data_IF_657228508232
#
_entry.id   IF_657228508232
#
_cell.length_a   1.000
_cell.length_b   1.000
_cell.length_c   1.000
_cell.angle_alpha   90.00
_cell.angle_beta   90.00
_cell.angle_gamma   90.00
#
_symmetry.space_group_name_H-M   'P 1'
#
loop_
_entity.id
_entity.type
_entity.pdbx_description
1 polymer ?
#
# COMPACT_ATOMS: atom_id res chain seq x y z
N UNK A 1 -16.33 46.64 -25.25
CA UNK A 1 -16.34 45.77 -25.94
C UNK A 1 -15.10 44.78 -25.06
N UNK A 2 -15.38 43.61 -24.22
CA UNK A 2 -15.00 43.22 -22.82
C UNK A 2 -13.26 43.10 -24.26
N UNK A 3 -12.26 43.16 -23.13
CA UNK A 3 -10.74 42.47 -23.19
C UNK A 3 -11.03 41.10 -23.05
N UNK A 4 -10.46 40.24 -23.85
CA UNK A 4 -10.12 38.46 -23.77
C UNK A 4 -9.58 38.61 -21.98
N UNK A 5 -9.61 38.01 -21.52
CA UNK A 5 -8.38 37.37 -20.07
C UNK A 5 -7.56 36.21 -21.06
N UNK A 6 -6.93 36.42 -21.19
CA UNK A 6 -5.33 35.86 -21.63
C UNK A 6 -5.24 33.78 -20.71
N UNK A 7 -5.42 32.94 -20.95
CA UNK A 7 -4.93 31.40 -20.33
C UNK A 7 -3.65 31.81 -19.22
N UNK A 8 -3.76 31.36 -18.40
CA UNK A 8 -2.25 31.95 -17.21
C UNK A 8 -1.38 30.73 -17.63
N UNK A 9 -2.52 29.81 -18.47
CA UNK A 9 -1.19 28.42 -18.40
C UNK A 9 -0.82 28.40 -19.57
N UNK A 10 -0.60 29.31 -20.86
CA UNK A 10 0.17 29.44 -22.00
C UNK A 10 1.82 30.56 -22.15
N UNK A 11 2.42 30.17 -20.94
CA UNK A 11 3.74 30.72 -21.03
C UNK A 11 4.79 30.12 -21.83
N UNK A 12 5.42 29.86 -22.86
CA UNK A 12 6.16 29.46 -23.13
C UNK A 12 7.46 28.85 -22.54
N UNK A 13 8.06 27.92 -22.11
CA UNK A 13 9.50 27.52 -21.50
C UNK A 13 10.36 28.38 -21.86
N UNK A 14 11.31 28.82 -21.00
CA UNK A 14 12.04 30.26 -21.04
C UNK A 14 13.66 29.12 -21.73
N UNK A 15 14.00 29.23 -22.65
CA UNK A 15 14.68 27.99 -23.02
C UNK A 15 16.80 28.32 -22.52
N UNK A 16 15.88 29.17 -21.63
CA UNK A 16 17.84 29.43 -20.75
C UNK A 16 18.01 28.98 -19.49
N UNK A 17 16.85 27.65 -19.59
CA UNK A 17 16.68 27.33 -17.93
C UNK A 17 16.84 25.63 -18.70
N UNK A 18 18.12 25.11 -17.38
CA UNK A 18 18.43 23.75 -17.48
C UNK A 18 17.57 23.10 -17.23
N UNK A 19 17.08 21.84 -17.84
CA UNK A 19 16.13 20.64 -17.07
C UNK A 19 16.24 20.43 -15.85
N UNK A 20 17.62 20.29 -15.20
CA UNK A 20 17.75 19.91 -14.09
C UNK A 20 17.24 21.40 -12.79
N UNK A 21 17.68 22.40 -13.57
CA UNK A 21 16.95 23.69 -12.51
C UNK A 21 15.35 23.47 -12.15
N UNK A 22 14.59 23.18 -13.63
CA UNK A 22 13.42 23.45 -13.85
C UNK A 22 12.66 22.00 -12.69
N UNK A 23 13.14 21.03 -12.77
CA UNK A 23 13.19 20.20 -11.56
C UNK A 23 13.05 20.45 -10.37
N UNK A 24 14.10 21.50 -9.72
CA UNK A 24 14.73 21.66 -8.75
C UNK A 24 13.54 22.58 -8.38
N UNK A 25 13.05 23.30 -8.85
CA UNK A 25 12.58 24.05 -9.03
C UNK A 25 11.05 23.70 -8.32
N UNK A 26 10.46 22.84 -9.15
CA UNK A 26 9.45 21.78 -9.27
C UNK A 26 9.41 21.11 -7.53
N UNK A 27 10.26 20.37 -6.97
CA UNK A 27 10.50 20.01 -6.05
C UNK A 27 9.97 21.11 -4.52
N UNK A 28 10.98 22.09 -4.88
CA UNK A 28 11.31 23.04 -3.98
C UNK A 28 9.60 23.65 -3.79
N UNK A 29 9.06 23.86 -4.67
CA UNK A 29 7.25 24.35 -4.61
C UNK A 29 6.93 23.12 -3.93
N UNK A 30 6.79 22.47 -4.46
CA UNK A 30 5.91 21.04 -3.48
C UNK A 30 6.38 20.85 -2.06
N UNK A 31 8.21 20.61 -1.80
CA UNK A 31 8.11 21.25 -0.49
C UNK A 31 7.79 22.56 0.61
N UNK A 32 7.22 23.67 -0.01
CA UNK A 32 6.76 24.80 0.42
C UNK A 32 5.39 24.65 0.15
N UNK A 33 4.60 23.53 -0.36
CA UNK A 33 3.05 23.08 -0.26
C UNK A 33 2.81 22.40 0.73
N UNK A 34 3.91 21.48 0.83
CA UNK A 34 3.60 20.52 2.48
C UNK A 34 3.86 21.27 3.46
N UNK A 35 4.50 22.31 3.57
CA UNK A 35 4.96 23.12 4.57
C UNK A 35 3.59 24.26 4.94
N UNK A 36 3.57 24.28 3.88
CA UNK A 36 1.68 25.15 4.15
C UNK A 36 0.59 24.22 4.52
N UNK A 37 0.80 23.42 4.31
CA UNK A 37 -0.43 21.91 4.62
C UNK A 37 -0.03 21.64 6.43
N UNK A 38 1.35 21.96 6.59
CA UNK A 38 1.68 21.37 8.48
C UNK A 38 1.29 22.85 9.05
N UNK A 39 1.41 24.18 8.33
CA UNK A 39 1.40 25.25 9.31
C UNK A 39 -0.29 25.13 9.49
N UNK A 40 -1.19 25.08 8.57
CA UNK A 40 -2.62 25.09 8.36
C UNK A 40 -3.45 23.71 9.43
N UNK A 41 -2.37 22.88 9.71
CA UNK A 41 -2.74 21.65 10.65
C UNK A 41 -2.44 22.41 12.13
N UNK A 42 -1.72 23.02 12.36
CA UNK A 42 -1.43 23.38 13.62
C UNK A 42 -2.41 24.49 14.08
N UNK A 43 -2.25 24.96 15.41
CA UNK A 43 -3.57 25.58 16.01
C UNK A 43 -3.34 27.46 15.71
N UNK A 44 -2.17 27.74 14.87
CA UNK A 44 -1.66 29.07 14.10
C UNK A 44 -3.14 29.64 13.51
N UNK A 45 -2.98 30.86 13.44
CA UNK A 45 -3.91 32.14 13.10
C UNK A 45 -3.26 32.62 11.94
N UNK A 46 -3.61 31.79 10.93
CA UNK A 46 -2.64 32.18 9.63
C UNK A 46 -3.27 32.71 8.00
N UNK A 47 -3.31 34.26 8.08
CA UNK A 47 -3.75 34.80 7.52
C UNK A 47 -2.98 34.82 6.30
N UNK A 48 -3.16 35.67 4.87
CA UNK A 48 -1.93 35.35 3.51
C UNK A 48 -0.98 36.21 4.06
N UNK A 49 -1.33 37.74 4.80
CA UNK A 49 -0.15 37.87 4.96
C UNK A 49 1.16 37.53 6.25
N UNK A 50 0.26 37.13 6.77
CA UNK A 50 1.51 35.97 8.09
C UNK A 50 2.19 34.89 7.22
N UNK A 51 1.32 34.36 6.67
CA UNK A 51 1.68 33.44 5.97
C UNK A 51 2.66 34.04 4.17
N UNK A 52 2.85 34.85 3.99
CA UNK A 52 3.62 35.43 3.27
C UNK A 52 5.44 36.06 3.79
N UNK A 53 4.68 36.65 5.38
CA UNK A 53 6.07 36.82 5.87
C UNK A 53 6.69 35.39 6.15
N UNK A 54 6.33 34.50 6.66
CA UNK A 54 6.81 33.11 7.70
C UNK A 54 7.36 31.98 5.88
N UNK A 55 7.03 32.34 5.28
CA UNK A 55 7.29 31.71 3.45
C UNK A 55 8.44 32.58 2.75
N UNK A 56 8.79 33.86 3.41
CA UNK A 56 9.84 34.93 2.46
C UNK A 56 9.31 34.72 1.73
N UNK A 57 7.89 35.12 1.02
CA UNK A 57 7.47 35.17 -0.04
C UNK A 57 6.10 36.18 -0.27
N UNK A 58 5.87 36.67 -1.60
CA UNK A 58 4.82 37.34 -1.85
C UNK A 58 3.33 36.52 -1.69
N UNK A 59 2.12 37.58 -1.48
CA UNK A 59 0.78 37.01 -0.98
C UNK A 59 0.65 35.97 -2.17
N UNK A 60 0.99 36.72 -3.55
CA UNK A 60 0.61 36.23 -4.86
C UNK A 60 0.55 34.33 -4.85
N UNK A 61 1.60 34.60 -3.99
CA UNK A 61 3.04 32.92 -3.98
C UNK A 61 2.18 31.87 -2.85
N UNK A 62 1.67 32.52 -1.84
CA UNK A 62 0.44 32.03 -0.75
C UNK A 62 -0.77 31.73 -1.27
N UNK A 63 -1.45 32.48 -2.23
CA UNK A 63 -2.54 32.19 -2.55
C UNK A 63 -2.81 31.22 -3.72
N UNK A 64 -1.76 31.04 -4.24
CA UNK A 64 -1.35 30.18 -5.44
C UNK A 64 -1.19 28.29 -4.25
N UNK A 65 -0.15 28.58 -3.81
CA UNK A 65 -0.03 27.49 -2.65
C UNK A 65 -1.20 27.07 -2.42
N UNK A 66 -2.58 27.66 -1.46
CA UNK A 66 -3.54 27.24 -1.05
C UNK A 66 -4.30 26.95 -2.18
N UNK A 67 -4.34 27.61 -3.68
CA UNK A 67 -5.42 27.23 -4.65
C UNK A 67 -4.80 25.73 -4.89
N UNK A 68 -3.28 25.22 -4.65
CA UNK A 68 -2.85 23.68 -5.02
C UNK A 68 -3.32 22.96 -4.07
N UNK A 69 -3.26 23.10 -2.60
CA UNK A 69 -3.92 22.36 -1.96
C UNK A 69 -5.86 22.23 -2.53
N UNK A 70 -6.11 23.47 -2.39
CA UNK A 70 -8.16 23.27 -2.72
C UNK A 70 -7.74 21.97 -4.71
N UNK A 71 -7.30 22.21 -5.28
CA UNK A 71 -7.04 21.28 -6.06
C UNK A 71 -6.43 19.90 -6.34
N UNK A 72 -5.87 19.27 -5.07
CA UNK A 72 -5.67 18.42 -4.15
C UNK A 72 -6.74 18.36 -3.67
N UNK A 73 -7.86 18.49 -3.52
CA UNK A 73 -8.99 17.92 -2.68
C UNK A 73 -8.89 18.22 -1.32
N UNK A 74 -7.82 19.11 -0.68
CA UNK A 74 -7.87 19.51 0.49
C UNK A 74 -8.70 21.04 0.55
N UNK A 75 -8.96 20.37 2.50
CA UNK A 75 -10.90 21.86 1.96
C UNK A 75 -10.12 22.83 3.06
N UNK A 76 -9.05 24.06 2.47
CA UNK A 76 -8.65 24.82 2.86
C UNK A 76 -9.60 25.74 2.76
N UNK A 77 -10.54 26.69 3.64
CA UNK A 77 -10.95 27.78 3.73
C UNK A 77 -10.83 29.06 4.49
N UNK A 78 -11.15 30.13 4.02
CA UNK A 78 -10.74 31.17 5.17
C UNK A 78 -12.32 31.82 6.31
N UNK A 79 -11.66 31.35 7.68
CA UNK A 79 -12.66 32.10 8.44
C UNK A 79 -12.63 33.58 8.43
N UNK A 80 -13.92 34.26 8.25
CA UNK A 80 -13.79 35.55 8.28
C UNK A 80 -13.67 35.79 9.91
N UNK A 81 -14.42 35.32 10.61
CA UNK A 81 -14.46 35.42 12.62
C UNK A 81 -12.94 35.49 13.14
N UNK A 82 -12.22 34.69 12.61
CA UNK A 82 -10.52 34.40 12.94
C UNK A 82 -9.67 35.28 12.47
N UNK A 83 -10.16 35.61 11.20
CA UNK A 83 -9.24 36.75 9.86
C UNK A 83 -8.27 35.65 9.50
N UNK A 84 -8.41 34.32 9.87
CA UNK A 84 -7.62 33.58 8.83
C UNK A 84 -7.22 32.34 8.14
N UNK A 85 -6.85 31.73 7.43
CA UNK A 85 -6.98 30.33 6.23
C UNK A 85 -6.95 29.29 7.64
N UNK A 86 -7.53 28.07 7.50
CA UNK A 86 -8.45 27.20 8.23
C UNK A 86 -8.50 25.69 7.39
N UNK A 87 -7.82 24.66 7.93
CA UNK A 87 -8.04 23.58 7.28
C UNK A 87 -9.59 23.17 8.48
N UNK A 88 -10.67 22.47 7.38
CA UNK A 88 -11.46 21.66 7.98
C UNK A 88 -11.67 20.87 8.66
N UNK A 89 -11.78 21.06 10.06
CA UNK A 89 -11.43 19.88 11.36
C UNK A 89 -11.97 18.79 11.12
N UNK A 90 -12.89 18.25 10.41
CA UNK A 90 -13.37 16.82 9.79
C UNK A 90 -12.02 16.35 8.65
N UNK A 91 -11.02 17.38 7.91
CA UNK A 91 -10.00 16.57 7.23
C UNK A 91 -8.81 16.09 8.01
N UNK A 92 -9.39 14.59 7.53
CA UNK A 92 -8.44 13.23 7.74
C UNK A 92 -7.40 13.39 6.39
N UNK A 93 -6.28 13.44 6.16
CA UNK A 93 -5.72 12.49 5.21
C UNK A 93 -6.26 11.23 4.80
N UNK A 94 -6.58 10.39 4.19
CA UNK A 94 -6.85 8.84 4.05
C UNK A 94 -5.75 8.55 4.47
N UNK A 95 -5.63 8.20 6.23
CA UNK A 95 -4.43 7.35 6.88
C UNK A 95 -5.57 6.27 7.07
N UNK A 96 -4.92 5.14 6.64
CA UNK A 96 -5.39 3.97 7.10
C UNK A 96 -5.49 4.08 9.17
N UNK A 97 -5.88 4.72 9.94
CA UNK A 97 -6.55 4.79 10.82
C UNK A 97 -6.77 3.25 11.71
N UNK A 98 -5.82 2.50 12.08
CA UNK A 98 -5.57 1.09 12.95
C UNK A 98 -6.23 1.18 14.46
N UNK A 99 -7.10 0.21 14.94
CA UNK A 99 -7.55 0.36 16.49
C UNK A 99 -6.34 -0.28 16.81
N UNK A 100 -5.79 -0.19 18.40
CA UNK A 100 -4.69 -1.00 18.25
C UNK A 100 -4.80 -2.42 18.48
N UNK A 101 -6.22 -2.75 18.83
CA UNK A 101 -6.66 -4.41 18.20
C UNK A 101 -6.01 -4.92 16.76
N UNK A 102 -6.27 -3.87 16.16
CA UNK A 102 -5.89 -4.39 14.50
C UNK A 102 -4.39 -4.07 14.46
N UNK A 103 -3.28 -3.10 14.91
CA UNK A 103 -2.50 -2.99 15.28
C UNK A 103 -1.46 -4.15 15.79
N UNK A 104 -2.32 -4.57 16.58
CA UNK A 104 -1.60 -5.90 17.24
C UNK A 104 -1.88 -7.47 16.31
N UNK A 105 -2.90 -6.84 15.70
CA UNK A 105 -3.23 -8.53 14.61
C UNK A 105 -2.42 -7.91 13.61
N UNK A 106 -1.98 -6.93 12.83
CA UNK A 106 -1.11 -6.22 11.96
C UNK A 106 0.08 -7.37 12.37
N UNK A 107 0.50 -6.77 13.73
CA UNK A 107 2.07 -7.34 14.37
C UNK A 107 1.70 -8.86 14.06
N UNK A 108 1.21 -9.19 15.10
CA UNK A 108 1.15 -10.85 14.74
C UNK A 108 1.10 -11.55 13.10
N UNK A 109 0.30 -10.72 12.17
CA UNK A 109 0.52 -11.12 10.84
C UNK A 109 1.98 -11.04 10.35
N UNK A 110 2.55 -10.21 10.62
CA UNK A 110 3.74 -10.12 10.29
C UNK A 110 5.02 -11.16 10.92
N UNK A 111 4.81 -11.51 12.02
CA UNK A 111 6.05 -12.60 12.44
C UNK A 111 5.40 -13.99 12.10
N UNK A 112 4.18 -13.91 12.01
CA UNK A 112 3.57 -15.06 11.20
C UNK A 112 4.29 -15.63 10.10
N UNK A 113 4.68 -14.44 9.00
CA UNK A 113 5.23 -14.41 8.13
C UNK A 113 6.64 -15.04 8.11
N UNK A 114 7.21 -14.55 9.32
CA UNK A 114 8.72 -14.97 9.52
C UNK A 114 8.36 -16.63 10.20
N UNK A 115 7.68 -17.20 10.46
CA UNK A 115 7.55 -18.64 10.49
C UNK A 115 7.74 -19.65 9.22
N UNK A 116 9.14 -20.67 8.94
CA UNK A 116 9.62 -21.12 8.51
C UNK A 116 8.30 -22.03 7.45
N UNK A 117 7.88 -21.88 6.69
CA UNK A 117 7.10 -22.95 5.50
C UNK A 117 5.42 -22.72 5.77
N UNK A 118 5.22 -21.26 7.11
CA UNK A 118 3.48 -20.78 6.87
C UNK A 118 3.60 -20.28 5.30
N UNK A 119 4.79 -19.17 4.99
CA UNK A 119 5.00 -18.74 3.79
C UNK A 119 3.75 -17.59 3.30
N UNK A 120 3.45 -17.02 3.69
CA UNK A 120 1.82 -16.34 3.78
C UNK A 120 2.44 -14.78 3.16
N UNK A 121 2.13 -14.88 1.65
CA UNK A 121 2.03 -13.44 0.75
C UNK A 121 3.31 -11.84 1.93
N UNK A 122 4.10 -12.36 1.29
CA UNK A 122 4.83 -11.25 1.67
C UNK A 122 3.88 -9.86 1.44
N UNK A 123 3.09 -9.44 1.74
CA UNK A 123 2.26 -8.15 2.04
C UNK A 123 2.24 -7.65 3.49
N UNK A 124 1.82 -8.51 4.40
CA UNK A 124 2.50 -8.16 5.78
C UNK A 124 3.69 -7.48 6.63
N UNK A 125 4.60 -7.54 5.94
CA UNK A 125 5.81 -6.79 6.13
C UNK A 125 5.79 -5.43 5.63
N UNK A 126 5.82 -5.37 4.40
CA UNK A 126 5.72 -3.78 3.63
C UNK A 126 4.33 -3.10 4.56
N UNK A 127 3.16 -3.98 4.75
CA UNK A 127 2.16 -3.02 5.30
C UNK A 127 2.44 -2.46 6.73
N UNK A 128 2.88 -3.40 7.50
CA UNK A 128 3.60 -2.87 8.66
C UNK A 128 4.14 -1.58 8.49
N UNK A 129 5.51 -1.88 7.74
CA UNK A 129 6.59 -1.07 7.62
C UNK A 129 5.67 0.61 7.28
N UNK A 130 4.91 0.74 5.99
CA UNK A 130 4.10 1.55 5.45
C UNK A 130 3.49 2.04 6.63
N UNK A 131 2.75 1.50 8.00
CA UNK A 131 2.13 2.06 9.20
C UNK A 131 2.93 2.59 9.98
N UNK A 132 3.87 2.02 10.37
CA UNK A 132 5.07 2.60 11.38
C UNK A 132 5.22 4.15 10.99
N UNK A 133 5.62 3.94 9.71
CA UNK A 133 6.09 5.15 9.16
C UNK A 133 4.77 6.59 9.24
N UNK A 134 3.41 6.25 9.55
CA UNK A 134 2.44 6.79 9.95
C UNK A 134 2.46 7.93 10.71
N UNK A 135 2.80 6.93 11.96
CA UNK A 135 2.78 7.93 13.48
C UNK A 135 3.53 7.44 14.55
N UNK A 136 4.04 8.24 15.55
CA UNK A 136 4.99 7.61 16.45
C UNK A 136 4.24 6.74 17.60
N UNK A 137 3.06 7.24 17.42
CA UNK A 137 2.04 5.81 18.41
C UNK A 137 2.05 4.81 17.86
N UNK A 138 1.92 4.44 16.25
CA UNK A 138 1.81 3.10 15.72
C UNK A 138 2.92 2.88 15.50
N UNK A 139 3.96 3.48 15.86
CA UNK A 139 5.34 2.58 15.27
C UNK A 139 5.84 2.12 16.60
N UNK A 140 5.67 3.09 17.83
CA UNK A 140 5.67 2.03 19.16
C UNK A 140 4.76 0.89 19.45
N UNK A 141 3.59 0.79 19.45
CA UNK A 141 2.73 -0.46 19.53
C UNK A 141 3.37 -1.67 18.50
N UNK A 142 3.42 -1.37 16.84
CA UNK A 142 4.13 -2.42 16.32
C UNK A 142 5.71 -2.88 16.68
N UNK A 143 6.56 -1.84 17.03
CA UNK A 143 7.62 -2.63 17.85
C UNK A 143 7.36 -3.33 19.33
N UNK A 144 6.76 -2.68 20.31
CA UNK A 144 6.46 -3.34 21.45
C UNK A 144 6.09 -4.57 21.05
N UNK A 145 4.77 -4.91 20.22
CA UNK A 145 4.55 -6.06 19.73
C UNK A 145 5.25 -7.28 19.29
N UNK A 146 6.30 -6.70 18.39
CA UNK A 146 7.72 -7.46 17.93
C UNK A 146 8.26 -7.85 19.22
N UNK A 147 8.24 -7.17 20.53
CA UNK A 147 9.34 -7.91 21.31
C UNK A 147 8.56 -8.68 22.39
N UNK A 148 7.31 -8.09 22.23
CA UNK A 148 6.42 -9.33 23.35
C UNK A 148 5.70 -10.41 23.06
N UNK A 149 5.88 -10.16 21.55
CA UNK A 149 4.91 -11.62 20.67
C UNK A 149 6.14 -12.53 20.11
N UNK A 150 6.24 -13.92 20.60
CA UNK A 150 6.75 -14.98 19.74
C UNK A 150 5.97 -15.80 19.25
N UNK A 151 5.85 -16.28 17.68
CA UNK A 151 4.87 -17.06 17.22
C UNK A 151 6.04 -18.32 17.24
N UNK A 152 5.84 -19.12 18.27
CA UNK A 152 6.94 -20.45 18.19
C UNK A 152 5.82 -22.13 18.02
N UNK A 153 6.89 -23.14 17.77
CA UNK A 153 5.91 -24.31 17.76
C UNK A 153 4.88 -24.64 16.51
N UNK A 154 4.81 -23.92 15.35
CA UNK A 154 4.27 -23.99 14.47
C UNK A 154 5.18 -24.52 13.36
N UNK A 155 5.03 -26.45 13.35
CA UNK A 155 5.68 -27.44 13.00
C UNK A 155 5.18 -27.25 11.63
N UNK A 156 5.93 -26.33 10.52
CA UNK A 156 5.27 -26.53 9.27
C UNK A 156 5.94 -27.07 8.39
N UNK A 157 5.48 -27.80 7.14
CA UNK A 157 6.45 -28.36 6.28
C UNK A 157 7.32 -27.00 5.31
N UNK A 158 8.10 -27.09 5.34
CA UNK A 158 9.25 -26.32 4.17
C UNK A 158 8.96 -26.34 2.67
N UNK A 159 7.74 -24.88 2.82
CA UNK A 159 7.18 -24.58 1.58
C UNK A 159 7.93 -23.13 0.62
N UNK A 160 9.58 -23.13 1.34
CA UNK A 160 10.55 -22.14 0.69
C UNK A 160 10.52 -21.96 -1.23
N UNK A 161 10.53 -23.50 -1.28
CA UNK A 161 10.65 -23.68 -2.50
C UNK A 161 9.28 -23.39 -3.45
N UNK A 162 8.36 -23.48 -2.74
CA UNK A 162 7.28 -23.46 -3.53
C UNK A 162 6.07 -22.12 -3.66
N UNK A 163 7.11 -21.34 -2.76
CA UNK A 163 6.70 -19.63 -2.61
C UNK A 163 5.57 -19.00 -3.79
N UNK A 164 6.24 -19.06 -5.16
CA UNK A 164 5.61 -18.83 -6.19
C UNK A 164 4.45 -19.74 -7.20
N UNK A 165 4.57 -21.21 -6.67
CA UNK A 165 3.26 -22.12 -6.62
C UNK A 165 2.30 -21.26 -5.75
N UNK A 166 2.75 -21.60 -4.68
CA UNK A 166 1.56 -20.79 -3.77
C UNK A 166 0.91 -19.54 -4.20
N UNK A 167 1.61 -18.69 -4.80
CA UNK A 167 0.91 -17.46 -4.98
C UNK A 167 0.27 -17.26 -6.43
N UNK A 168 0.74 -18.27 -7.15
CA UNK A 168 0.11 -18.47 -8.44
C UNK A 168 -1.43 -19.27 -8.10
N UNK A 169 -1.41 -19.96 -7.22
CA UNK A 169 -2.97 -20.97 -6.67
C UNK A 169 -3.70 -19.75 -6.10
N UNK A 170 -3.15 -18.85 -5.31
CA UNK A 170 -4.14 -17.73 -4.76
C UNK A 170 -4.13 -16.49 -5.58
N UNK A 171 -3.66 -16.16 -6.67
CA UNK A 171 -4.12 -15.75 -8.01
C UNK A 171 -5.18 -15.70 -9.07
N UNK A 172 -4.58 -17.56 -8.74
CA UNK A 172 -5.55 -18.14 -9.95
C UNK A 172 -7.42 -18.20 -9.07
N UNK A 173 -7.25 -18.59 -7.84
CA UNK A 173 -8.38 -18.54 -6.73
C UNK A 173 -9.27 -16.98 -7.34
N UNK A 174 -8.10 -15.83 -6.88
CA UNK A 174 -8.94 -14.66 -6.38
C UNK A 174 -9.53 -14.66 -8.00
N UNK A 175 -8.72 -14.63 -9.24
CA UNK A 175 -9.41 -14.23 -10.37
C UNK A 175 -9.96 -15.40 -11.19
N UNK A 176 -11.00 -16.57 -10.80
CA UNK A 176 -11.27 -17.53 -10.96
C UNK A 176 -11.07 -18.43 -11.82
N UNK A 177 -9.64 -18.74 -11.99
CA UNK A 177 -8.42 -19.07 -13.55
C UNK A 177 -8.35 -20.22 -13.21
N UNK A 178 -7.95 -21.69 -13.97
CA UNK A 178 -7.50 -22.56 -13.98
C UNK A 178 -5.99 -22.42 -13.55
N UNK A 179 -5.41 -23.38 -13.20
CA UNK A 179 -3.69 -23.82 -13.00
C UNK A 179 -3.64 -25.29 -13.79
N UNK A 180 -2.32 -25.33 -14.33
CA UNK A 180 -1.49 -25.99 -14.49
C UNK A 180 -0.29 -26.63 -14.30
N UNK A 181 0.12 -27.91 -14.17
CA UNK A 181 1.30 -27.61 -13.54
C UNK A 181 2.24 -29.76 -13.68
N UNK A 182 3.51 -29.63 -13.86
CA UNK A 182 3.47 -30.55 -13.66
C UNK A 182 3.90 -31.57 -11.76
N UNK A 183 3.18 -32.86 -11.98
CA UNK A 183 2.39 -33.41 -10.66
C UNK A 183 3.14 -34.83 -10.41
N UNK A 184 3.69 -35.09 -9.34
CA UNK A 184 4.58 -36.09 -8.63
C UNK A 184 3.40 -36.90 -7.73
N UNK A 185 2.70 -38.23 -8.26
CA UNK A 185 1.49 -38.21 -7.40
C UNK A 185 2.53 -39.76 -6.56
N UNK A 186 2.29 -40.06 -5.11
CA UNK A 186 3.14 -40.89 -4.52
C UNK A 186 2.92 -42.57 -5.39
N UNK A 187 1.78 -42.64 -6.51
CA UNK A 187 1.09 -43.71 -6.47
C UNK A 187 1.49 -44.01 -7.70
N UNK A 188 2.11 -42.85 -8.29
CA UNK A 188 2.98 -43.14 -9.95
C UNK A 188 4.08 -42.91 -9.55
N UNK A 189 4.84 -44.01 -10.79
CA UNK A 189 6.21 -43.78 -11.06
C UNK A 189 6.31 -42.16 -11.46
N UNK A 190 5.74 -41.91 -12.86
CA UNK A 190 6.15 -40.92 -13.77
C UNK A 190 5.43 -39.40 -13.22
N UNK A 191 5.98 -38.13 -13.64
CA UNK A 191 5.54 -37.07 -12.86
C UNK A 191 4.38 -36.81 -14.74
N UNK A 192 3.27 -36.55 -14.32
CA UNK A 192 2.64 -36.13 -15.43
C UNK A 192 1.93 -34.26 -14.94
N UNK A 193 1.10 -34.30 -15.79
CA UNK A 193 0.61 -32.77 -16.41
C UNK A 193 -0.85 -32.90 -16.07
N UNK A 194 -1.24 -32.05 -14.77
CA UNK A 194 -2.14 -32.13 -14.06
C UNK A 194 -3.07 -30.56 -14.32
N UNK A 195 -3.97 -30.16 -15.17
CA UNK A 195 -4.99 -29.33 -15.00
C UNK A 195 -5.97 -29.44 -13.90
N UNK A 196 -6.14 -28.27 -13.00
CA UNK A 196 -6.96 -28.18 -12.13
C UNK A 196 -7.69 -26.39 -12.12
N UNK A 197 -9.08 -27.24 -11.95
CA UNK A 197 -10.07 -25.39 -11.00
C UNK A 197 -10.36 -25.61 -9.83
N UNK A 198 -9.18 -24.84 -9.31
CA UNK A 198 -9.22 -24.59 -7.87
C UNK A 198 -10.75 -24.01 -7.28
N UNK A 199 -10.72 -24.65 -5.89
CA UNK A 199 -12.00 -24.28 -5.67
C UNK A 199 -11.27 -23.53 -4.13
N UNK A 200 -10.06 -24.03 -3.54
CA UNK A 200 -9.60 -23.46 -2.24
C UNK A 200 -7.83 -24.04 -2.08
N UNK A 201 -7.34 -23.59 -0.92
CA UNK A 201 -5.68 -23.05 -0.99
C UNK A 201 -6.10 -23.55 0.82
N UNK A 202 -5.59 -24.81 1.39
CA UNK A 202 -6.10 -25.10 2.36
C UNK A 202 -4.49 -25.61 3.43
N UNK A 203 -4.24 -24.92 4.22
CA UNK A 203 -2.99 -25.32 5.17
C UNK A 203 -3.64 -26.53 6.09
N UNK A 204 -3.16 -27.98 5.98
CA UNK A 204 -4.29 -29.36 6.12
C UNK A 204 -2.47 -29.83 6.96
N UNK A 205 -2.58 -29.82 8.16
CA UNK A 205 -1.91 -30.27 9.42
C UNK A 205 -0.65 -28.80 9.89
N UNK A 206 0.16 -29.03 8.18
CA UNK A 206 1.44 -28.72 8.04
C UNK A 206 1.84 -28.53 6.64
N UNK A 207 0.83 -28.66 5.60
CA UNK A 207 1.23 -28.38 4.22
C UNK A 207 0.24 -28.32 3.65
N UNK A 208 0.52 -27.07 2.59
CA UNK A 208 -0.36 -26.52 1.77
C UNK A 208 -1.21 -27.26 0.53
N UNK A 209 -2.35 -27.53 0.77
CA UNK A 209 -3.10 -28.65 -0.07
C UNK A 209 -3.85 -28.00 -1.28
N UNK A 210 -4.40 -27.68 -2.39
CA UNK A 210 -5.14 -27.71 -3.37
C UNK A 210 -6.23 -28.26 -3.30
N UNK A 211 -7.25 -27.65 -2.98
CA UNK A 211 -8.94 -28.81 -3.37
C UNK A 211 -9.05 -28.12 -4.43
N UNK A 212 -9.65 -29.12 -5.94
CA UNK A 212 -10.35 -28.40 -6.81
C UNK A 212 -10.71 -30.03 -8.28
N UNK A 213 -11.33 -29.10 -9.10
CA UNK A 213 -11.21 -30.48 -9.67
C UNK A 213 -10.30 -30.70 -10.90
N UNK A 214 -9.74 -31.82 -11.17
CA UNK A 214 -8.38 -31.94 -12.36
C UNK A 214 -9.64 -32.39 -13.35
N UNK A 215 -9.03 -32.02 -14.22
CA UNK A 215 -9.64 -32.52 -15.73
C UNK A 215 -9.68 -33.98 -16.06
N UNK A 216 -11.03 -34.34 -16.94
CA UNK A 216 -11.21 -35.43 -16.96
C UNK A 216 -12.23 -36.50 -15.44
N UNK A 217 -11.80 -35.72 -13.77
CA UNK A 217 -12.60 -36.27 -12.81
C UNK A 217 -13.88 -35.84 -13.05
N UNK A 218 -14.84 -36.46 -12.02
CA UNK A 218 -15.88 -35.82 -11.74
C UNK A 218 -16.01 -35.44 -10.51
N UNK A 219 -14.93 -35.72 -9.60
CA UNK A 219 -14.97 -35.34 -8.20
C UNK A 219 -13.80 -34.63 -7.57
N UNK A 220 -14.42 -33.33 -6.99
CA UNK A 220 -12.76 -32.85 -6.62
C UNK A 220 -11.96 -33.87 -5.71
N UNK A 221 -10.85 -33.63 -6.05
CA UNK A 221 -9.40 -34.11 -5.01
C UNK A 221 -8.58 -33.02 -4.43
N UNK A 222 -7.67 -33.53 -3.66
CA UNK A 222 -6.85 -32.26 -2.73
C UNK A 222 -5.27 -32.98 -3.52
N UNK A 223 -4.20 -31.92 -3.66
CA UNK A 223 -3.29 -32.13 -3.92
C UNK A 223 -2.50 -31.24 -3.49
N UNK A 224 -1.46 -31.78 -2.65
CA UNK A 224 -0.41 -31.10 -2.12
C UNK A 224 0.65 -30.02 -3.03
N UNK A 225 0.67 -28.97 -2.62
CA UNK A 225 1.26 -27.96 -3.09
C UNK A 225 2.90 -28.47 -3.84
N UNK A 226 3.40 -29.11 -2.70
CA UNK A 226 4.95 -29.19 -2.50
C UNK A 226 5.14 -30.27 -3.28
N UNK A 227 4.36 -31.24 -3.98
CA UNK A 227 4.31 -32.08 -5.30
C UNK A 227 4.07 -31.78 -6.39
N UNK A 228 4.14 -30.61 -6.91
CA UNK A 228 4.70 -29.74 -7.99
C UNK A 228 5.69 -29.47 -8.19
N UNK A 229 6.37 -29.93 -9.27
CA UNK A 229 7.36 -29.44 -9.81
C UNK A 229 7.59 -28.07 -10.72
N UNK A 230 6.46 -28.24 -11.35
CA UNK A 230 6.21 -26.46 -12.55
C UNK A 230 4.27 -26.37 -12.45
N UNK A 231 3.97 -25.21 -11.64
CA UNK A 231 2.47 -24.64 -11.66
C UNK A 231 2.29 -23.18 -12.08
N UNK A 232 1.39 -22.91 -12.95
CA UNK A 232 0.98 -21.59 -13.68
C UNK A 232 -0.59 -21.60 -13.88
N UNK A 233 -1.04 -20.43 -13.97
CA UNK A 233 -2.35 -19.97 -14.01
C UNK A 233 -2.10 -19.91 -15.16
N UNK A 234 -3.24 -20.40 -16.04
CA UNK A 234 -4.08 -19.78 -17.51
C UNK A 234 -5.10 -19.56 -17.88
#
# INVERSE_FOLDING_TARGET
MPKKEKDIYDSEPNPNISDADRRIRQAAKLADILKLLNLLRGNGRWNVAALAKEFECSERTIRRHLKVLEFAGIPVFYDPSERCHRLRSDFVFPVVNLTPEEMLGQAIATLTTKVPGLDISDGAEPTTINLAATNEEMQEILAQAGELVEVLGLQLADHSQHHSMIRSVQHALLNGKQIRGLYRSPYRDKDFELQIEPYRLCLIKQAWYIVGLAEGMTKPHTYRVARFKSLKMI
#
